data_IF_447512878265
#
_entry.id   IF_447512878265
#
_cell.length_a   1.000
_cell.length_b   1.000
_cell.length_c   1.000
_cell.angle_alpha   90.00
_cell.angle_beta   90.00
_cell.angle_gamma   90.00
#
_symmetry.space_group_name_H-M   'P 1'
#
loop_
_entity.id
_entity.type
_entity.pdbx_description
1 polymer ?
#
# COMPACT_ATOMS: atom_id res chain seq x y z
N UNK A 1 5.89 -15.02 -4.02
CA UNK A 1 6.01 -14.17 -2.53
C UNK A 1 5.28 -13.53 -2.09
N UNK A 2 5.17 -13.13 -0.47
CA UNK A 2 4.18 -12.71 0.04
C UNK A 2 3.85 -11.36 0.24
N UNK A 3 3.04 -10.43 0.39
CA UNK A 3 2.55 -9.14 0.71
C UNK A 3 3.46 -8.99 2.02
N UNK A 4 4.16 -7.60 1.99
CA UNK A 4 4.68 -7.29 3.50
C UNK A 4 4.50 -5.68 3.88
N UNK A 5 4.48 -4.95 4.47
CA UNK A 5 4.51 -3.78 5.12
C UNK A 5 5.23 -3.24 5.92
N UNK A 6 5.56 -2.44 6.15
CA UNK A 6 6.43 -1.40 7.16
C UNK A 6 6.03 -0.32 7.20
N UNK A 7 5.16 0.52 7.67
CA UNK A 7 5.03 1.74 8.28
C UNK A 7 5.76 2.26 9.54
N UNK A 8 6.40 3.83 9.19
CA UNK A 8 6.50 4.53 9.92
C UNK A 8 6.02 5.76 9.60
N UNK A 9 5.91 6.38 11.02
CA UNK A 9 5.35 8.07 10.66
C UNK A 9 6.02 8.73 9.68
N UNK A 10 5.21 9.03 8.53
CA UNK A 10 5.66 9.93 7.12
C UNK A 10 6.44 9.12 5.89
N UNK A 11 6.75 7.72 6.24
CA UNK A 11 7.38 6.95 5.34
C UNK A 11 6.87 5.36 5.65
N UNK A 12 6.32 5.12 4.25
CA UNK A 12 5.40 3.58 4.12
C UNK A 12 6.12 3.03 2.83
N UNK A 13 6.47 1.73 3.20
CA UNK A 13 7.28 1.02 2.28
C UNK A 13 5.89 -0.07 2.11
N UNK A 14 5.59 -0.45 1.30
CA UNK A 14 4.07 -2.08 0.87
C UNK A 14 5.24 -2.73 -0.37
N UNK A 15 5.33 -4.45 -0.06
CA UNK A 15 5.93 -5.06 -1.10
C UNK A 15 5.03 -5.56 -1.46
N UNK A 16 4.32 -5.74 -2.52
CA UNK A 16 3.46 -6.65 -3.66
C UNK A 16 4.15 -7.26 -4.92
N UNK A 17 3.49 -8.66 -4.90
CA UNK A 17 3.93 -9.29 -6.10
C UNK A 17 3.55 -8.65 -7.07
N UNK A 18 2.10 -8.45 -7.18
CA UNK A 18 1.07 -7.91 -8.31
C UNK A 18 1.76 -6.54 -9.19
N UNK A 19 2.67 -5.82 -8.50
CA UNK A 19 3.47 -5.33 -9.61
C UNK A 19 4.81 -5.46 -10.02
N UNK A 20 5.47 -6.69 -9.89
CA UNK A 20 6.37 -7.56 -9.70
C UNK A 20 6.63 -7.90 -11.27
N UNK A 21 7.91 -6.74 -11.86
CA UNK A 21 7.97 -7.21 -13.50
C UNK A 21 6.97 -7.05 -14.43
N UNK A 22 5.68 -6.03 -14.15
CA UNK A 22 4.97 -5.45 -14.23
C UNK A 22 5.24 -3.84 -14.58
N UNK A 23 5.83 -3.11 -15.40
CA UNK A 23 6.22 -2.00 -15.68
C UNK A 23 4.40 -0.99 -15.79
N UNK A 24 3.53 -1.28 -16.29
CA UNK A 24 2.37 -0.93 -16.66
C UNK A 24 1.86 -0.69 -15.38
N UNK A 25 1.33 -1.86 -14.65
CA UNK A 25 0.96 -1.66 -13.25
C UNK A 25 1.67 -0.68 -12.10
N UNK A 26 3.01 -0.50 -12.35
CA UNK A 26 3.92 0.13 -11.63
C UNK A 26 3.43 1.68 -11.98
N UNK A 27 3.45 2.00 -12.99
CA UNK A 27 2.52 3.47 -13.40
C UNK A 27 1.54 3.75 -13.18
N UNK A 28 0.71 2.94 -12.95
CA UNK A 28 -0.73 3.19 -12.43
C UNK A 28 -0.88 3.34 -11.09
N UNK A 29 -0.01 2.33 -10.13
CA UNK A 29 0.29 2.42 -8.82
C UNK A 29 0.82 4.06 -8.40
N UNK A 30 1.77 4.56 -9.37
CA UNK A 30 2.09 5.97 -9.14
C UNK A 30 1.26 6.66 -8.97
N UNK A 31 0.52 6.40 -9.73
CA UNK A 31 -0.69 7.76 -11.10
C UNK A 31 -1.75 7.54 -9.84
N UNK A 32 -2.42 6.52 -9.50
CA UNK A 32 -3.12 6.49 -8.08
C UNK A 32 -2.67 7.04 -6.91
N UNK A 33 -1.23 6.97 -6.22
CA UNK A 33 -0.86 7.76 -5.43
C UNK A 33 -0.46 9.26 -5.39
N UNK A 34 0.12 9.24 -6.37
CA UNK A 34 0.51 10.83 -6.82
C UNK A 34 -0.93 11.82 -6.73
N UNK A 35 -1.82 11.34 -6.80
CA UNK A 35 -3.20 12.13 -6.92
C UNK A 35 -3.91 12.49 -5.53
N UNK A 36 -2.83 11.65 -4.39
CA UNK A 36 -3.86 11.83 -3.51
C UNK A 36 -2.93 12.59 -2.78
N UNK A 37 -3.37 13.56 -1.80
CA UNK A 37 -3.14 14.69 -0.96
C UNK A 37 -2.69 14.17 -0.16
N UNK A 38 -1.52 15.04 0.23
CA UNK A 38 -0.65 14.63 1.73
C UNK A 38 0.51 13.68 0.92
N UNK A 39 0.64 12.89 -0.24
CA UNK A 39 1.58 12.45 -0.73
C UNK A 39 2.80 13.60 -1.12
N UNK A 40 4.18 13.13 -0.66
CA UNK A 40 5.44 13.45 -0.98
C UNK A 40 6.33 13.22 -2.21
N UNK A 41 6.19 12.05 -1.77
CA UNK A 41 6.88 11.74 -3.26
C UNK A 41 6.41 9.45 -2.90
N UNK A 42 6.85 9.25 -4.34
CA UNK A 42 6.09 7.69 -4.19
C UNK A 42 7.39 7.00 -5.39
N UNK A 43 7.74 6.00 -5.00
CA UNK A 43 9.10 5.36 -5.73
C UNK A 43 8.83 3.74 -6.11
N UNK A 44 8.66 3.59 -7.11
CA UNK A 44 8.14 2.14 -7.53
C UNK A 44 9.18 1.20 -7.72
N UNK A 45 9.53 0.30 -7.46
CA UNK A 45 10.43 -0.71 -7.77
C UNK A 45 10.25 -1.50 -8.64
N UNK A 46 10.28 -1.77 -9.66
CA UNK A 46 8.99 -2.74 -10.44
C UNK A 46 9.36 -4.34 -10.35
N UNK A 47 11.11 -4.14 -10.16
CA UNK A 47 11.63 -5.57 -10.23
C UNK A 47 11.74 -6.39 -9.07
N UNK A 48 11.52 -5.71 -7.81
CA UNK A 48 11.16 -6.42 -6.32
C UNK A 48 10.02 -5.90 -6.50
N UNK A 49 8.84 -5.29 -6.72
CA UNK A 49 7.47 -5.34 -6.55
C UNK A 49 7.24 -4.56 -5.24
N UNK A 50 8.48 -3.49 -4.52
CA UNK A 50 8.57 -2.64 -3.71
C UNK A 50 8.06 -1.05 -4.13
N UNK A 51 6.75 -0.10 -3.38
CA UNK A 51 6.67 0.61 -3.40
C UNK A 51 7.05 1.49 -1.85
N UNK A 52 7.87 2.80 -2.09
CA UNK A 52 8.12 3.42 -1.06
C UNK A 52 7.14 4.83 -1.38
N UNK A 53 6.48 5.05 -0.23
CA UNK A 53 5.78 6.32 -0.41
C UNK A 53 6.25 7.61 0.96
N UNK A 54 6.63 8.52 0.31
CA UNK A 54 6.85 10.00 1.77
C UNK A 54 5.70 10.68 1.28
N UNK A 55 5.11 10.50 2.89
CA UNK A 55 3.70 11.38 3.13
C UNK A 55 3.71 12.44 4.46
N UNK A 56 2.94 13.49 4.32
CA UNK A 56 2.52 14.01 5.57
C UNK A 56 1.74 13.42 6.58
N UNK A 57 2.08 12.94 7.51
CA UNK A 57 1.44 12.16 8.76
C UNK A 57 0.46 12.96 9.29
N UNK A 58 0.48 14.49 8.93
CA UNK A 58 -0.66 15.04 9.40
C UNK A 58 -1.74 15.45 8.23
N UNK A 59 -1.41 15.25 7.00
CA UNK A 59 -2.52 15.16 6.49
C UNK A 59 -2.89 14.31 5.72
N UNK A 60 -2.43 12.63 5.99
CA UNK A 60 -2.89 11.68 5.38
C UNK A 60 -2.12 10.55 6.34
N UNK A 61 -2.81 9.45 6.65
CA UNK A 61 -2.43 8.20 7.32
C UNK A 61 -2.42 6.98 6.47
N UNK A 62 -1.02 6.20 6.57
CA UNK A 62 -0.38 5.48 6.33
C UNK A 62 -1.83 4.30 5.64
N UNK A 63 -2.64 3.60 6.96
CA UNK A 63 -3.82 3.22 6.49
C UNK A 63 -4.48 3.43 5.62
N UNK A 64 -4.90 5.20 5.02
CA UNK A 64 -5.94 5.75 4.12
C UNK A 64 -4.99 5.37 2.60
N UNK A 65 -3.58 5.31 2.13
CA UNK A 65 -2.56 4.88 1.18
C UNK A 65 -3.15 3.59 1.12
N UNK A 66 -2.60 2.52 1.89
CA UNK A 66 -2.86 1.30 1.99
C UNK A 66 -4.32 0.95 1.54
N UNK A 67 -5.46 1.35 2.02
CA UNK A 67 -7.12 1.05 1.30
C UNK A 67 -6.99 1.28 -0.09
N UNK A 68 -6.45 2.70 -0.12
CA UNK A 68 -6.54 3.37 -2.00
C UNK A 68 -5.96 1.85 -2.72
N UNK A 69 -4.77 1.76 -1.99
CA UNK A 69 -4.03 0.32 -2.69
C UNK A 69 -4.70 -0.70 -2.48
N UNK A 70 -5.48 -1.09 -1.79
CA UNK A 70 -6.06 -2.27 -1.71
C UNK A 70 -7.48 -2.59 -2.65
N UNK A 71 -8.25 -0.99 -2.09
CA UNK A 71 -9.67 -0.87 -3.27
C UNK A 71 -9.30 -0.87 -4.62
N UNK A 72 -8.36 -0.70 -5.30
CA UNK A 72 -7.72 -0.60 -6.65
C UNK A 72 -6.72 -1.86 -6.83
N UNK A 73 -6.84 -2.51 -5.86
CA UNK A 73 -6.28 -4.38 -6.02
C UNK A 73 -4.77 -4.67 -6.58
N UNK A 74 -4.12 -3.94 -5.94
CA UNK A 74 -2.59 -3.19 -6.17
C UNK A 74 -1.89 -4.23 -4.66
N UNK A 75 -2.86 -4.27 -3.53
CA UNK A 75 -2.29 -5.13 -2.10
C UNK A 75 -3.31 -5.57 -1.56
N UNK A 76 -2.66 -6.14 -1.00
CA UNK A 76 -4.07 -7.74 -0.26
C UNK A 76 -3.44 -7.60 1.04
N UNK A 77 -3.92 -6.80 1.85
CA UNK A 77 -3.57 -6.82 3.59
C UNK A 77 -3.93 -7.87 4.17
N UNK A 78 -4.59 -9.06 3.84
CA UNK A 78 -4.72 -10.08 4.56
C UNK A 78 -3.53 -11.16 4.20
N UNK A 79 -3.00 -10.95 3.31
CA UNK A 79 -1.87 -12.21 2.64
C UNK A 79 -0.40 -11.24 2.92
N UNK A 80 -0.30 -10.08 3.72
CA UNK A 80 0.49 -8.73 4.14
C UNK A 80 1.19 -9.91 5.28
N UNK A 81 2.57 -10.47 5.49
CA UNK A 81 3.38 -10.28 6.70
C UNK A 81 4.00 -9.08 7.30
N UNK A 82 3.59 -8.98 8.21
CA UNK A 82 3.18 -7.28 9.10
C UNK A 82 4.09 -7.66 10.24
N UNK A 83 5.29 -6.49 10.67
CA UNK A 83 5.34 -6.60 12.03
C UNK A 83 4.46 -6.32 13.13
N UNK A 84 3.28 -5.38 12.72
CA UNK A 84 2.58 -4.09 13.45
C UNK A 84 0.70 -4.68 13.26
N UNK A 85 -0.25 -4.49 14.12
CA UNK A 85 -1.57 -4.81 13.96
C UNK A 85 -2.27 -4.39 13.26
N UNK A 86 -1.83 -4.38 11.99
CA UNK A 86 -2.63 -4.18 11.01
C UNK A 86 -3.50 -5.35 10.13
N UNK A 87 -3.10 -6.54 11.00
CA UNK A 87 -4.21 -7.53 10.97
C UNK A 87 -5.22 -7.43 11.53
N UNK A 88 -5.64 -6.57 12.28
CA UNK A 88 -6.65 -6.85 13.31
C UNK A 88 -7.81 -6.10 12.92
N UNK A 89 -7.68 -4.94 11.79
CA UNK A 89 -8.58 -4.47 11.43
C UNK A 89 -9.15 -4.89 9.90
N UNK A 90 -8.50 -5.53 9.11
CA UNK A 90 -8.80 -5.98 7.97
C UNK A 90 -9.75 -7.55 8.17
N UNK A 91 -9.37 -8.16 8.76
CA UNK A 91 -10.12 -8.94 9.06
C UNK A 91 -11.90 -9.16 10.06
N UNK A 92 -11.93 -7.43 10.44
CA UNK A 92 -13.28 -7.22 10.70
C UNK A 92 -14.24 -6.66 9.69
N UNK A 93 -13.39 -5.88 8.60
CA UNK A 93 -14.35 -5.09 7.34
C UNK A 93 -15.21 -6.33 6.34
N UNK A 94 -14.23 -7.67 5.94
CA UNK A 94 -14.56 -8.33 5.21
C UNK A 94 -15.96 -9.35 6.00
N UNK A 95 -16.45 -9.11 7.13
CA UNK A 95 -17.77 -9.79 8.12
C UNK A 95 -19.02 -9.35 7.86
N UNK A 96 -19.26 -8.49 7.19
CA UNK A 96 -20.93 -7.90 6.82
C UNK A 96 -21.07 -7.91 5.65
N UNK A 97 -21.84 -9.04 4.85
CA UNK A 97 -22.87 -8.91 4.36
C UNK A 97 -23.56 -9.73 4.66
N UNK A 98 -25.01 -8.93 5.21
CA UNK A 98 -26.38 -9.42 5.51
C UNK A 98 -27.23 -8.33 5.16
#
# INVERSE_FOLDING_TARGET
MSHYIHDIPGRLRVRTPVIQRNPHLAQEVYGLLAVLRGIESVTVKVVTGSIVIHYDHKVIRSREIIAALTHAGYFDPTKAITHDDYLHDACVKTGKIV
#
